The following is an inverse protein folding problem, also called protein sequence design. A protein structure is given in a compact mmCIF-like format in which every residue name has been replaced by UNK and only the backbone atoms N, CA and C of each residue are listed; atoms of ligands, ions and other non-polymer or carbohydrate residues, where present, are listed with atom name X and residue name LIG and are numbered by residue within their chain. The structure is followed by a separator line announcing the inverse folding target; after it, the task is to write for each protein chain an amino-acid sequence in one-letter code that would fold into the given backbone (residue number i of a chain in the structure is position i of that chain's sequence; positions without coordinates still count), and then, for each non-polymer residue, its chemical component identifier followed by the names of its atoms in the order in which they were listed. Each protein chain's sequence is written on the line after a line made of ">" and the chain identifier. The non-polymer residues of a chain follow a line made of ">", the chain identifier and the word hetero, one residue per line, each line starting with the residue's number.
data_IF_827507848811
#
_entry.id   IF_827507848811
#
_cell.length_a   1.000
_cell.length_b   1.000
_cell.length_c   1.000
_cell.angle_alpha   90.00
_cell.angle_beta   90.00
_cell.angle_gamma   90.00
#
_symmetry.space_group_name_H-M   'P 1'
#
loop_
_entity.id
_entity.type
_entity.pdbx_description
1 polymer ?
#
# COMPACT_ATOMS: atom_id res chain seq x y z
N UNK A 1 15.55 -25.77 18.74
CA UNK A 1 15.37 -26.58 17.20
C UNK A 1 16.51 -26.44 16.34
N UNK A 2 17.14 -27.32 15.97
CA UNK A 2 18.52 -27.18 14.61
C UNK A 2 17.94 -27.58 13.56
N UNK A 3 17.42 -26.92 11.77
CA UNK A 3 16.99 -27.28 11.11
C UNK A 3 17.97 -28.16 11.01
N UNK A 4 17.75 -29.17 10.03
CA UNK A 4 18.99 -29.72 8.97
C UNK A 4 18.78 -29.70 7.74
N UNK A 5 20.61 -29.84 7.06
CA UNK A 5 20.82 -29.35 6.02
C UNK A 5 20.48 -29.74 4.27
N UNK A 6 19.65 -30.79 4.32
CA UNK A 6 19.19 -31.69 3.36
C UNK A 6 18.38 -30.49 2.02
N UNK A 7 19.22 -30.82 1.27
CA UNK A 7 18.59 -30.43 -0.11
C UNK A 7 17.33 -30.85 -0.22
N UNK A 8 15.91 -30.57 -0.29
CA UNK A 8 14.84 -31.17 -0.60
C UNK A 8 14.60 -31.53 -2.17
N UNK A 9 14.81 -32.80 -2.80
CA UNK A 9 14.87 -33.18 -4.05
C UNK A 9 14.21 -32.32 -4.79
N UNK A 10 12.84 -31.52 -3.99
CA UNK A 10 11.78 -30.54 -4.70
C UNK A 10 12.26 -28.91 -4.86
N UNK A 11 12.25 -28.37 -5.76
CA UNK A 11 12.77 -26.92 -5.60
C UNK A 11 11.65 -26.10 -4.76
N UNK A 12 11.57 -25.31 -3.77
CA UNK A 12 10.69 -24.65 -3.11
C UNK A 12 11.33 -23.28 -3.47
N UNK A 13 10.57 -22.00 -3.98
CA UNK A 13 10.63 -20.79 -3.94
C UNK A 13 10.67 -20.29 -2.70
N UNK A 14 11.88 -19.32 -2.50
CA UNK A 14 12.38 -18.54 -0.85
C UNK A 14 10.82 -18.23 -0.42
N UNK A 15 10.93 -18.14 1.13
CA UNK A 15 9.68 -18.12 2.21
C UNK A 15 9.48 -16.41 1.78
N UNK A 16 9.94 -15.63 1.11
CA UNK A 16 9.66 -14.42 1.28
C UNK A 16 9.14 -13.86 -0.31
N UNK A 17 8.84 -15.52 -1.60
CA UNK A 17 8.12 -15.12 -2.88
C UNK A 17 6.62 -15.71 -2.50
N UNK A 18 6.06 -14.91 -3.21
CA UNK A 18 4.50 -14.95 -3.59
C UNK A 18 4.12 -16.22 -4.28
N UNK A 19 4.94 -16.80 -4.61
CA UNK A 19 5.26 -18.76 -5.35
C UNK A 19 5.90 -19.32 -4.22
N UNK A 20 5.59 -19.33 -2.70
CA UNK A 20 6.43 -19.75 -1.18
C UNK A 20 4.86 -20.18 -0.52
N UNK A 21 3.64 -19.58 -1.16
CA UNK A 21 2.24 -19.73 -0.26
C UNK A 21 2.10 -21.20 -0.73
N UNK A 22 1.94 -22.23 -0.14
CA UNK A 22 1.52 -23.38 0.33
C UNK A 22 -0.01 -23.51 -0.13
N UNK A 23 -0.87 -22.01 0.14
CA UNK A 23 -2.17 -22.15 -0.27
C UNK A 23 -2.56 -21.58 -1.63
N UNK A 24 -3.86 -21.54 -1.88
CA UNK A 24 -4.44 -21.51 -3.74
C UNK A 24 -3.97 -19.74 -3.02
N UNK A 25 -3.50 -19.40 -4.64
CA UNK A 25 -3.66 -17.78 -4.86
C UNK A 25 -5.09 -17.59 -5.54
N UNK A 26 -5.90 -16.77 -5.07
CA UNK A 26 -6.76 -16.54 -5.48
C UNK A 26 -6.85 -15.18 -6.00
N UNK A 27 -6.87 -15.20 -7.38
CA UNK A 27 -7.27 -13.65 -8.19
C UNK A 27 -8.57 -13.66 -8.28
N UNK A 28 -9.16 -12.45 -7.14
CA UNK A 28 -10.56 -12.39 -6.91
C UNK A 28 -10.44 -12.01 -9.09
N UNK A 29 -11.98 -12.30 -9.42
CA UNK A 29 -12.30 -12.07 -10.61
C UNK A 29 -12.52 -10.59 -10.93
N UNK A 30 -11.68 -9.89 -11.30
CA UNK A 30 -12.23 -8.16 -11.79
C UNK A 30 -12.65 -7.86 -13.18
N UNK A 31 -13.53 -7.33 -13.17
CA UNK A 31 -13.69 -7.21 -14.44
C UNK A 31 -12.78 -6.75 -15.11
N UNK A 32 -13.13 -7.67 -16.53
CA UNK A 32 -11.53 -6.96 -17.52
C UNK A 32 -11.22 -5.16 -18.01
N UNK A 33 -9.81 -4.99 -17.77
CA UNK A 33 -9.44 -3.43 -17.54
C UNK A 33 -9.28 -3.55 -18.73
N UNK A 34 -10.63 -2.17 -18.87
CA UNK A 34 -10.72 -1.21 -20.36
C UNK A 34 -9.95 0.09 -19.79
N UNK A 35 -9.35 0.62 -21.15
CA UNK A 35 -8.89 2.06 -21.10
C UNK A 35 -9.63 2.79 -19.95
N UNK A 36 -11.06 2.73 -19.75
CA UNK A 36 -11.87 3.87 -19.18
C UNK A 36 -11.59 3.28 -17.84
N UNK A 37 -11.02 2.44 -17.33
CA UNK A 37 -10.66 1.58 -16.01
C UNK A 37 -9.46 1.16 -15.46
N UNK A 38 -8.65 1.68 -16.20
CA UNK A 38 -7.27 1.69 -16.08
C UNK A 38 -6.54 3.06 -15.21
N UNK A 39 -6.47 2.82 -13.75
CA UNK A 39 -6.26 4.02 -12.58
C UNK A 39 -4.61 3.85 -12.36
N UNK A 40 -4.02 3.19 -12.65
CA UNK A 40 -2.02 2.83 -12.85
C UNK A 40 -1.33 2.34 -14.29
N UNK A 41 -0.70 3.18 -14.12
CA UNK A 41 0.87 2.33 -15.58
C UNK A 41 1.78 2.31 -14.52
N UNK A 42 1.84 1.36 -14.68
CA UNK A 42 3.36 0.81 -14.39
C UNK A 42 4.33 1.26 -15.33
N UNK A 43 5.63 2.11 -15.08
CA UNK A 43 6.78 2.31 -15.96
C UNK A 43 8.13 1.63 -15.76
N UNK A 44 8.22 1.24 -14.34
CA UNK A 44 9.14 0.65 -14.04
C UNK A 44 8.99 0.09 -12.92
N UNK A 45 9.50 -1.45 -12.77
CA UNK A 45 9.29 -1.71 -11.08
C UNK A 45 11.40 -2.45 -11.61
N UNK A 46 11.94 -2.14 -10.30
CA UNK A 46 12.87 -2.57 -9.64
C UNK A 46 13.11 -3.26 -8.68
N UNK A 47 14.30 -4.40 -8.24
CA UNK A 47 14.63 -4.14 -6.98
C UNK A 47 15.85 -4.62 -6.20
N UNK A 48 16.42 -4.32 -5.30
CA UNK A 48 18.03 -4.33 -5.71
C UNK A 48 18.41 -5.57 -4.34
N UNK A 49 18.75 -6.69 -5.04
CA UNK A 49 19.91 -7.45 -4.44
C UNK A 49 20.35 -7.39 -3.81
N UNK A 50 20.55 -8.12 -1.92
CA UNK A 50 21.81 -7.92 -0.92
C UNK A 50 23.09 -8.32 -1.42
N UNK A 51 23.01 -9.56 -2.63
CA UNK A 51 23.73 -10.36 -2.90
C UNK A 51 24.01 -10.23 -3.89
N UNK A 52 24.85 -10.85 -4.83
CA UNK A 52 25.07 -11.96 -6.42
C UNK A 52 24.07 -12.79 -6.35
N UNK A 53 22.77 -13.28 -5.65
CA UNK A 53 22.42 -14.65 -5.85
C UNK A 53 21.37 -13.73 -6.82
N UNK A 54 20.83 -13.52 -7.84
CA UNK A 54 19.68 -13.51 -8.96
C UNK A 54 18.19 -13.47 -7.97
N UNK A 55 18.12 -14.70 -7.55
CA UNK A 55 16.74 -14.75 -7.00
C UNK A 55 17.62 -14.96 -5.15
N UNK A 56 18.59 -14.22 -4.81
CA UNK A 56 18.46 -13.87 -3.27
C UNK A 56 17.89 -12.81 -2.68
N UNK A 57 17.47 -12.56 -1.36
CA UNK A 57 17.36 -11.75 -0.33
C UNK A 57 17.11 -10.26 -1.33
N UNK A 58 16.00 -9.50 -1.28
CA UNK A 58 15.99 -7.96 -1.72
C UNK A 58 16.49 -6.80 -0.45
N UNK A 59 16.85 -6.22 -0.69
CA UNK A 59 17.30 -4.91 0.43
C UNK A 59 16.89 -3.86 0.15
N UNK A 60 16.12 -3.45 -1.17
CA UNK A 60 14.96 -2.58 -1.51
C UNK A 60 14.50 -2.63 -3.05
N UNK A 61 13.86 -1.95 -3.32
CA UNK A 61 12.83 -1.64 -4.67
C UNK A 61 12.43 -0.31 -4.91
N UNK A 62 11.79 -0.30 -6.29
CA UNK A 62 11.23 0.66 -6.49
C UNK A 62 10.08 0.75 -7.87
N UNK A 63 8.97 1.38 -7.70
CA UNK A 63 7.76 1.72 -8.54
C UNK A 63 8.02 2.25 -8.97
N UNK A 64 8.04 3.48 -10.20
CA UNK A 64 7.87 4.22 -10.77
C UNK A 64 6.43 3.95 -11.90
N UNK A 65 5.41 5.08 -11.58
CA UNK A 65 4.20 4.75 -12.21
C UNK A 65 3.62 5.89 -12.37
N UNK A 66 2.39 6.21 -13.06
CA UNK A 66 1.74 7.17 -13.24
C UNK A 66 0.15 6.58 -12.49
N UNK A 67 -0.34 7.40 -11.64
CA UNK A 67 -1.60 6.73 -11.40
C UNK A 67 -2.24 8.00 -10.52
N UNK A 68 -3.58 7.67 -10.42
CA UNK A 68 -4.56 8.55 -9.91
C UNK A 68 -4.21 9.23 -8.41
N UNK A 69 -3.40 10.36 -7.78
CA UNK A 69 -3.27 10.72 -6.72
C UNK A 69 -4.13 11.33 -6.02
N UNK A 70 -4.56 11.61 -4.91
CA UNK A 70 -5.13 12.81 -3.57
C UNK A 70 -4.44 13.02 -2.65
N UNK A 71 -5.17 13.76 -1.70
CA UNK A 71 -4.83 13.63 -0.05
C UNK A 71 -5.89 13.61 0.48
N UNK A 72 -5.64 13.16 1.83
CA UNK A 72 -6.71 12.37 2.90
C UNK A 72 -5.86 12.98 3.93
N UNK A 73 -6.83 13.12 5.03
CA UNK A 73 -6.54 13.45 6.27
C UNK A 73 -6.18 12.16 7.08
N UNK A 74 -5.17 12.00 7.75
CA UNK A 74 -5.09 10.92 8.98
C UNK A 74 -5.59 11.46 10.25
N UNK A 75 -6.31 10.90 10.80
CA UNK A 75 -6.67 10.71 12.29
C UNK A 75 -6.31 9.46 13.49
N UNK A 76 -5.49 10.04 14.17
CA UNK A 76 -5.79 9.12 15.63
C UNK A 76 -7.03 9.16 16.40
N UNK A 77 -7.58 7.85 16.33
CA UNK A 77 -8.77 7.89 17.33
C UNK A 77 -8.83 7.14 18.59
N UNK A 78 -8.38 7.75 19.64
CA UNK A 78 -7.98 7.00 20.92
C UNK A 78 -9.60 6.47 21.51
N UNK A 79 -9.05 4.65 20.91
CA UNK A 79 -10.22 3.61 21.76
C UNK A 79 -11.05 3.55 22.85
N UNK A 80 -9.90 4.26 23.55
CA UNK A 80 -10.34 3.98 25.34
C UNK A 80 -11.59 5.42 25.28
N UNK A 81 -11.98 6.40 24.46
CA UNK A 81 -12.78 7.18 24.58
C UNK A 81 -14.14 6.70 23.46
N UNK A 82 -14.13 5.97 22.91
CA UNK A 82 -15.17 5.70 21.60
C UNK A 82 -15.85 4.17 20.80
N UNK A 83 -14.80 3.26 22.37
CA UNK A 83 -15.54 2.01 21.90
C UNK A 83 -14.99 1.21 20.34
N UNK A 84 -14.43 1.65 19.92
CA UNK A 84 -14.03 1.66 18.22
C UNK A 84 -13.24 0.41 18.48
N UNK A 85 -12.73 -0.50 17.65
CA UNK A 85 -12.16 -1.50 17.19
C UNK A 85 -10.80 -0.87 16.13
N UNK A 86 -10.94 -0.12 15.70
CA UNK A 86 -10.28 0.84 14.99
C UNK A 86 -9.58 1.93 15.41
N UNK A 87 -8.43 2.71 15.40
CA UNK A 87 -7.57 3.32 15.78
C UNK A 87 -6.98 4.48 15.39
N UNK A 88 -7.01 4.29 14.13
CA UNK A 88 -6.74 5.29 13.02
C UNK A 88 -7.56 5.05 12.10
N UNK A 89 -7.97 6.69 11.20
CA UNK A 89 -8.82 6.56 10.31
C UNK A 89 -8.27 7.73 9.18
N UNK A 90 -8.47 7.51 7.76
CA UNK A 90 -8.51 8.50 7.25
C UNK A 90 -9.97 9.06 6.80
N UNK A 91 -9.63 10.35 6.13
CA UNK A 91 -10.81 11.57 6.17
C UNK A 91 -10.54 12.05 5.19
N UNK A 92 -11.83 12.44 4.01
CA UNK A 92 -11.53 13.41 3.15
C UNK A 92 -13.02 13.96 3.16
N UNK A 93 -13.04 15.02 3.33
CA UNK A 93 -14.23 15.90 2.95
C UNK A 93 -15.31 15.06 4.30
N UNK A 94 -16.57 14.51 3.60
CA UNK A 94 -17.60 13.98 4.71
C UNK A 94 -17.74 12.40 4.41
N UNK A 95 -16.51 11.79 4.35
CA UNK A 95 -15.75 10.41 3.79
C UNK A 95 -14.77 9.96 5.08
N UNK A 96 -14.68 9.20 5.85
CA UNK A 96 -14.28 8.36 6.42
C UNK A 96 -14.10 6.80 6.30
N UNK A 97 -12.84 6.26 6.41
CA UNK A 97 -12.43 4.80 6.34
C UNK A 97 -11.28 4.54 7.08
N UNK A 98 -11.64 2.99 7.91
CA UNK A 98 -10.26 2.61 8.56
C UNK A 98 -9.28 2.59 7.98
N UNK A 99 -8.05 3.40 8.87
CA UNK A 99 -6.94 3.19 8.20
C UNK A 99 -5.95 2.50 8.90
N UNK A 100 -4.74 1.37 8.14
CA UNK A 100 -4.32 0.34 8.68
C UNK A 100 -2.85 0.77 8.29
N UNK A 101 -1.91 1.60 9.28
CA UNK A 101 -1.07 2.25 9.01
C UNK A 101 0.23 0.96 9.35
N UNK A 102 1.34 1.15 8.69
CA UNK A 102 2.37 0.10 8.48
C UNK A 102 3.24 -0.09 9.54
N UNK A 103 2.68 1.13 10.64
CA UNK A 103 3.63 1.34 12.02
C UNK A 103 2.85 1.94 12.79
N UNK A 104 3.13 1.98 14.24
CA UNK A 104 2.31 3.08 15.20
C UNK A 104 2.33 4.64 14.99
N UNK A 105 2.04 5.12 13.94
CA UNK A 105 1.72 6.71 14.09
C UNK A 105 1.87 7.60 15.45
N UNK A 106 1.10 7.13 16.22
CA UNK A 106 1.14 7.85 17.62
C UNK A 106 1.96 7.44 18.89
N UNK A 107 3.24 6.84 18.58
CA UNK A 107 4.02 6.54 19.02
C UNK A 107 5.46 7.56 18.69
N UNK A 108 6.00 8.16 19.45
CA UNK A 108 7.44 9.02 19.33
C UNK A 108 8.28 8.04 18.42
N UNK A 109 8.97 8.79 17.12
CA UNK A 109 9.97 7.46 16.88
C UNK A 109 10.25 8.88 15.20
N UNK A 110 11.14 7.37 14.51
CA UNK A 110 11.04 8.21 13.14
C UNK A 110 10.12 8.02 12.00
N UNK A 111 9.26 7.35 12.93
CA UNK A 111 8.08 6.94 12.18
C UNK A 111 6.42 7.81 12.56
N UNK A 112 6.90 8.60 13.64
CA UNK A 112 5.54 9.36 13.85
C UNK A 112 4.81 10.03 13.22
N UNK A 113 3.66 10.11 12.80
CA UNK A 113 3.26 11.09 12.01
C UNK A 113 2.29 11.51 12.54
N UNK A 114 1.95 13.23 12.90
CA UNK A 114 1.37 14.13 13.89
C UNK A 114 -0.21 13.65 13.51
N UNK A 115 -1.11 13.59 14.13
CA UNK A 115 -2.72 13.16 13.90
C UNK A 115 -3.22 14.70 12.95
N UNK A 116 -4.10 14.36 12.26
CA UNK A 116 -4.72 15.60 11.14
C UNK A 116 -3.75 15.89 10.25
N UNK A 117 -2.21 14.94 9.89
CA UNK A 117 -1.74 15.33 8.55
C UNK A 117 -2.27 14.85 7.78
N UNK A 118 -1.95 15.60 6.38
CA UNK A 118 -2.54 15.67 4.83
C UNK A 118 -1.42 14.42 4.93
N UNK A 119 -1.96 13.46 4.14
CA UNK A 119 -1.22 12.80 3.33
C UNK A 119 -1.55 11.85 1.80
N UNK A 120 -0.49 12.07 0.97
CA UNK A 120 -1.07 11.57 -0.27
C UNK A 120 -1.09 10.25 -0.14
N UNK A 121 -2.62 9.93 -1.50
CA UNK A 121 -2.94 8.16 -1.45
C UNK A 121 -3.09 8.48 -3.06
N UNK A 122 -2.71 7.09 -3.37
CA UNK A 122 -3.08 6.71 -4.64
C UNK A 122 -3.91 5.63 -4.76
N UNK A 123 -4.75 5.28 -5.66
CA UNK A 123 -5.42 4.15 -5.80
C UNK A 123 -5.14 2.86 -6.18
N UNK A 124 -4.87 1.53 -6.11
CA UNK A 124 -4.48 0.35 -6.60
C UNK A 124 -5.89 -0.56 -7.14
N UNK A 125 -6.93 -0.34 -7.31
CA UNK A 125 -8.10 -1.32 -7.73
C UNK A 125 -9.46 -0.35 -7.38
N UNK A 126 -9.99 -0.69 -8.71
CA UNK A 126 -11.58 -0.56 -8.02
C UNK A 126 -12.14 -1.84 -8.82
N UNK A 127 -12.18 -2.38 -7.64
CA UNK A 127 -13.78 -3.88 -8.11
C UNK A 127 -15.27 -3.56 -7.12
N UNK A 128 -15.22 -4.40 -6.01
CA UNK A 128 -16.08 -4.88 -5.47
C UNK A 128 -16.04 -3.63 -4.17
N UNK A 129 -14.55 -3.02 -4.01
CA UNK A 129 -14.07 -2.07 -3.09
C UNK A 129 -12.83 -1.65 -3.37
N UNK A 130 -12.39 -0.60 -2.71
CA UNK A 130 -11.36 0.76 -3.19
C UNK A 130 -10.40 0.01 -1.97
N UNK A 131 -9.06 -0.33 -3.02
CA UNK A 131 -8.02 -0.29 -1.95
C UNK A 131 -6.84 0.96 -2.42
N UNK A 132 -6.91 1.53 -1.12
CA UNK A 132 -5.64 2.86 -1.33
C UNK A 132 -4.76 2.79 -0.67
N UNK A 133 -3.30 3.03 -1.35
CA UNK A 133 -2.15 3.05 0.04
C UNK A 133 -1.81 4.95 0.33
N UNK A 134 -1.86 4.73 1.22
CA UNK A 134 -1.34 6.24 1.68
C UNK A 134 0.29 6.19 2.01
N UNK A 135 0.55 7.30 1.33
CA UNK A 135 2.03 7.77 1.27
C UNK A 135 3.13 8.80 1.86
N UNK A 136 3.95 8.84 2.37
CA UNK A 136 4.98 9.91 3.12
C UNK A 136 5.97 10.25 1.29
N UNK A 137 5.81 11.28 1.23
CA UNK A 137 7.02 11.98 0.45
C UNK A 137 8.23 11.61 1.66
N UNK A 138 9.37 11.29 0.71
CA UNK A 138 10.89 10.60 1.16
C UNK A 138 11.66 11.60 0.30
N UNK A 139 12.45 12.37 1.84
CA UNK A 139 13.49 13.62 1.49
C UNK A 139 13.02 14.23 0.45
N UNK A 140 13.91 15.26 -0.51
CA UNK A 140 14.10 16.28 -0.86
C UNK A 140 13.69 15.95 -2.46
N UNK A 141 13.88 14.35 -2.51
CA UNK A 141 13.40 14.56 -4.13
C UNK A 141 11.81 14.59 -4.92
N UNK A 142 11.36 15.16 -5.50
CA UNK A 142 10.36 15.18 -6.04
C UNK A 142 9.46 14.27 -6.23
N UNK A 143 8.54 13.74 -6.12
CA UNK A 143 7.62 12.64 -6.52
C UNK A 143 8.00 11.18 -6.36
N UNK A 144 9.29 11.10 -5.19
CA UNK A 144 9.57 10.11 -4.70
C UNK A 144 8.92 9.81 -3.15
N UNK A 145 8.48 8.76 -2.48
CA UNK A 145 7.50 8.42 -1.88
C UNK A 145 7.54 6.97 -0.80
N UNK A 146 7.54 6.17 0.29
CA UNK A 146 7.45 5.61 1.16
C UNK A 146 5.69 5.01 1.30
N UNK A 147 5.40 3.99 1.14
CA UNK A 147 4.00 3.36 1.88
C UNK A 147 4.20 3.57 3.09
N UNK A 148 3.04 4.32 4.06
CA UNK A 148 2.70 4.41 5.27
C UNK A 148 1.50 3.57 6.11
N UNK A 149 1.05 3.13 4.82
CA UNK A 149 -0.59 2.36 5.15
C UNK A 149 -1.45 2.19 4.26
N UNK A 150 -2.26 1.92 4.21
CA UNK A 150 -3.57 1.69 3.49
C UNK A 150 -5.31 1.41 4.40
N UNK A 151 -6.31 2.09 3.21
CA UNK A 151 -7.20 1.64 3.71
C UNK A 151 -8.08 1.32 2.70
N UNK A 152 -9.38 0.92 2.89
CA UNK A 152 -9.85 0.27 1.84
C UNK A 152 -11.58 0.87 2.21
N UNK A 153 -12.38 1.24 0.78
CA UNK A 153 -13.60 1.48 1.18
C UNK A 153 -14.45 0.26 0.32
N UNK A 154 -15.43 0.03 1.38
CA UNK A 154 -16.09 -1.38 0.49
C UNK A 154 -17.83 -0.58 0.26
N UNK A 155 -17.81 0.43 0.25
CA UNK A 155 -18.95 0.86 -0.70
C UNK A 155 -18.77 1.33 -1.76
N UNK A 156 -19.12 1.12 -3.23
CA UNK A 156 -18.38 1.23 -4.70
C UNK A 156 -18.48 2.55 -4.82
N UNK A 157 -20.31 3.56 -4.07
CA UNK A 157 -20.53 4.99 -4.87
C UNK A 157 -19.38 5.46 -4.04
N UNK A 158 -18.79 5.64 -2.89
CA UNK A 158 -18.12 6.17 -2.23
C UNK A 158 -16.81 6.02 -2.41
N UNK A 159 -16.26 4.87 -3.01
CA UNK A 159 -15.03 4.69 -3.98
C UNK A 159 -14.67 5.33 -4.95
N UNK A 160 -16.23 6.12 -5.82
CA UNK A 160 -15.51 7.61 -6.59
C UNK A 160 -15.11 8.58 -6.42
N UNK A 161 -15.76 8.92 -4.98
CA UNK A 161 -16.36 10.56 -4.59
C UNK A 161 -14.54 10.26 -3.54
N UNK A 162 -14.10 9.62 -3.33
CA UNK A 162 -12.57 9.50 -2.46
C UNK A 162 -11.19 9.76 -3.34
N UNK A 163 -11.33 9.85 -4.82
CA UNK A 163 -10.60 10.29 -5.82
C UNK A 163 -11.08 10.95 -6.66
N UNK A 164 -12.40 11.88 -7.10
CA UNK A 164 -13.02 12.24 -8.06
C UNK A 164 -12.34 13.86 -7.99
N UNK A 165 -11.48 14.25 -7.29
CA UNK A 165 -10.63 15.48 -7.40
C UNK A 165 -8.93 14.96 -7.76
N UNK A 166 -8.87 13.72 -7.90
CA UNK A 166 -7.42 13.40 -7.83
C UNK A 166 -7.10 13.53 -9.28
N UNK A 167 -5.56 13.43 -9.28
CA UNK A 167 -5.24 14.13 -10.28
C UNK A 167 -3.90 12.72 -11.15
N UNK A 168 -3.83 12.42 -11.87
CA UNK A 168 -2.77 11.78 -12.80
C UNK A 168 -1.51 12.41 -12.34
N UNK A 169 -0.41 11.64 -11.57
CA UNK A 169 0.38 11.68 -11.04
C UNK A 169 1.40 10.37 -11.46
N UNK A 170 2.49 11.05 -12.11
CA UNK A 170 4.18 9.84 -11.80
C UNK A 170 4.73 10.49 -10.86
N UNK A 171 5.12 9.27 -10.12
CA UNK A 171 5.39 8.68 -8.92
C UNK A 171 6.46 7.96 -9.01
N UNK A 172 7.27 8.14 -7.75
CA UNK A 172 8.04 6.48 -7.43
C UNK A 172 7.78 6.13 -5.83
N UNK A 173 7.46 5.17 -6.15
CA UNK A 173 7.18 3.93 -4.57
C UNK A 173 8.42 3.32 -4.46
N UNK A 174 9.27 3.58 -3.41
CA UNK A 174 10.17 3.44 -2.64
C UNK A 174 10.24 2.15 -1.50
#
# INVERSE_FOLDING_TARGET
>A
MKRSPYPTENYRAPSWSWASVDGHIFHSGGDPVTQETQIAEIHEAQTVLRGSDPMGAVSGGLIKMKTLMTEVQYEYVNPELEHRYTTYVCKKHDLSAPFYPNWAFNLPGSHHIPSGTSLPCIILGYTNHTMAIVLQKVGSADHTFERVGSFFVNEPEKSKAWFEDGRMTELTIV
#
